data_IF_869930133487
#
_entry.id   IF_869930133487
#
_cell.length_a   1.000
_cell.length_b   1.000
_cell.length_c   1.000
_cell.angle_alpha   90.00
_cell.angle_beta   90.00
_cell.angle_gamma   90.00
#
_symmetry.space_group_name_H-M   'P 1'
#
loop_
_entity.id
_entity.type
_entity.pdbx_description
1 polymer ?
#
# COMPACT_ATOMS: atom_id res chain seq x y z
N UNK A 1 -6.10 -15.68 -16.49
CA UNK A 1 -5.43 -14.14 -16.83
C UNK A 1 -6.44 -12.89 -15.65
N UNK A 2 -7.65 -13.22 -15.14
CA UNK A 2 -8.38 -12.42 -14.41
C UNK A 2 -7.92 -12.98 -13.19
N UNK A 3 -7.90 -14.00 -12.74
CA UNK A 3 -7.41 -14.46 -11.58
C UNK A 3 -6.21 -13.50 -10.68
N UNK A 4 -5.31 -13.58 -11.56
CA UNK A 4 -3.83 -12.95 -11.39
C UNK A 4 -3.79 -11.34 -10.98
N UNK A 5 -5.02 -10.69 -11.84
CA UNK A 5 -5.18 -9.43 -11.60
C UNK A 5 -6.09 -9.23 -10.24
N UNK A 6 -6.89 -9.96 -10.25
CA UNK A 6 -7.70 -9.96 -8.72
C UNK A 6 -6.73 -10.09 -8.01
N UNK A 7 -5.88 -11.03 -7.71
CA UNK A 7 -4.90 -10.92 -6.22
C UNK A 7 -4.22 -10.25 -6.66
N UNK A 8 -3.70 -9.52 -7.88
CA UNK A 8 -2.77 -8.34 -7.68
C UNK A 8 -3.78 -7.03 -6.87
N UNK A 9 -5.00 -6.88 -6.96
CA UNK A 9 -5.51 -5.69 -6.46
C UNK A 9 -5.65 -5.93 -5.31
N UNK A 10 -6.37 -7.34 -4.71
CA UNK A 10 -6.21 -7.56 -3.00
C UNK A 10 -4.70 -7.21 -2.67
N UNK A 11 -4.07 -7.79 -3.06
CA UNK A 11 -2.32 -7.52 -2.74
C UNK A 11 -2.22 -6.31 -1.91
N UNK A 12 -2.43 -5.27 -3.12
CA UNK A 12 -2.61 -3.68 -3.29
C UNK A 12 -3.50 -3.26 -2.12
N UNK A 13 -4.31 -3.46 -1.87
CA UNK A 13 -5.74 -2.92 -0.50
C UNK A 13 -4.97 -3.69 0.51
N UNK A 14 -4.10 -4.78 0.76
CA UNK A 14 -3.92 -5.76 2.29
C UNK A 14 -2.86 -4.59 2.23
N UNK A 15 -1.83 -4.34 1.11
CA UNK A 15 -0.22 -3.46 1.61
C UNK A 15 -1.09 -1.59 2.06
N UNK A 16 -1.70 -1.15 1.12
CA UNK A 16 -2.20 0.25 1.54
C UNK A 16 -3.03 0.02 2.97
N UNK A 17 -3.75 -0.50 2.98
CA UNK A 17 -4.23 -1.29 4.10
C UNK A 17 -3.51 -1.07 5.60
N UNK A 18 -2.63 -2.19 5.37
CA UNK A 18 -1.31 -2.14 6.44
C UNK A 18 -0.57 -0.91 6.83
N UNK A 19 -0.37 -0.05 6.16
CA UNK A 19 0.20 1.07 5.88
C UNK A 19 -0.53 1.81 6.90
N UNK A 20 -1.85 2.26 6.51
CA UNK A 20 -3.00 2.40 7.34
C UNK A 20 -2.84 2.47 8.50
N UNK A 21 -2.99 0.93 8.60
CA UNK A 21 -3.02 0.76 10.15
C UNK A 21 -1.66 1.14 11.08
N UNK A 22 -0.39 1.14 10.44
CA UNK A 22 0.74 1.71 11.00
C UNK A 22 0.70 2.89 11.01
N UNK A 23 0.29 3.79 10.23
CA UNK A 23 0.59 5.15 10.35
C UNK A 23 -0.92 5.47 11.84
N UNK A 24 -2.07 5.06 12.32
CA UNK A 24 -2.69 5.48 12.86
C UNK A 24 -2.39 4.88 14.34
N UNK A 25 -1.47 3.60 14.04
CA UNK A 25 -0.75 3.09 15.52
C UNK A 25 0.22 4.13 16.01
N UNK A 26 1.12 4.31 15.10
CA UNK A 26 2.48 4.99 15.04
C UNK A 26 1.83 7.00 15.87
N UNK A 27 0.84 7.15 15.03
CA UNK A 27 0.59 8.67 15.38
C UNK A 27 -0.13 8.67 16.72
N UNK A 28 -1.31 7.49 17.36
CA UNK A 28 -1.61 7.29 18.86
C UNK A 28 -0.25 7.10 19.93
N UNK A 29 0.47 6.54 19.20
CA UNK A 29 1.67 5.95 20.49
C UNK A 29 2.83 7.36 20.72
N UNK A 30 2.93 8.20 19.23
CA UNK A 30 3.68 9.38 19.23
C UNK A 30 5.09 9.31 18.50
N UNK A 31 4.74 8.62 17.67
CA UNK A 31 5.82 8.10 16.59
C UNK A 31 7.15 7.26 17.46
N UNK A 32 7.82 6.61 16.37
CA UNK A 32 9.37 5.52 16.64
C UNK A 32 10.15 6.44 17.16
N UNK A 33 10.70 6.36 18.35
CA UNK A 33 11.80 7.10 19.63
C UNK A 33 12.53 5.83 20.02
N UNK A 34 13.64 6.17 20.20
CA UNK A 34 14.85 5.01 21.34
C UNK A 34 14.10 4.16 22.27
N UNK A 35 13.27 5.40 23.05
CA UNK A 35 13.18 5.29 24.32
C UNK A 35 11.23 4.28 24.30
N UNK A 36 11.01 4.29 23.14
CA UNK A 36 9.39 3.50 22.57
C UNK A 36 9.54 2.36 21.72
N UNK A 37 10.49 2.08 21.17
CA UNK A 37 10.74 0.70 19.98
C UNK A 37 10.09 -0.32 20.55
N UNK A 38 10.31 -1.14 21.90
CA UNK A 38 9.63 -2.01 22.10
C UNK A 38 8.26 -1.90 22.24
N UNK A 39 7.39 -0.66 22.80
CA UNK A 39 6.17 -0.53 22.64
C UNK A 39 5.41 -0.27 21.48
N UNK A 40 6.64 0.04 20.49
CA UNK A 40 5.56 0.34 19.26
C UNK A 40 6.03 -1.56 17.95
N UNK A 41 6.90 -2.33 18.66
CA UNK A 41 6.73 -3.16 17.76
C UNK A 41 6.00 -3.93 18.08
N UNK A 42 5.46 -4.16 19.54
CA UNK A 42 5.05 -5.07 20.23
C UNK A 42 2.98 -4.34 20.30
N UNK A 43 3.11 -3.64 19.81
CA UNK A 43 1.68 -2.07 19.95
C UNK A 43 0.42 -3.51 18.15
N UNK A 44 -0.18 -3.66 19.08
CA UNK A 44 -1.80 -4.44 17.80
C UNK A 44 -1.69 -3.80 16.45
N UNK A 45 -1.60 -2.72 16.65
CA UNK A 45 -1.35 -1.74 15.65
C UNK A 45 -0.11 -1.96 14.28
N UNK A 46 0.90 -2.17 14.73
CA UNK A 46 2.20 -2.64 14.36
C UNK A 46 2.15 -4.00 14.06
N UNK A 47 1.46 -4.99 14.78
CA UNK A 47 1.35 -6.49 14.30
C UNK A 47 0.85 -6.53 13.46
N UNK A 48 -0.65 -5.67 13.79
CA UNK A 48 -2.12 -6.49 12.91
C UNK A 48 -1.36 -5.87 11.15
N UNK A 49 -0.16 -4.78 11.15
CA UNK A 49 0.29 -3.91 10.02
C UNK A 49 1.00 -5.19 9.07
N UNK A 50 1.87 -5.88 10.15
CA UNK A 50 2.60 -7.00 9.79
C UNK A 50 1.93 -8.23 9.06
N UNK A 51 1.39 -8.55 9.89
CA UNK A 51 -0.07 -9.55 9.24
C UNK A 51 -0.45 -9.60 8.24
N UNK A 52 -1.07 -8.00 7.88
CA UNK A 52 -1.28 -7.77 6.66
C UNK A 52 -0.74 -7.54 5.87
N UNK A 53 1.12 -7.24 6.09
CA UNK A 53 2.04 -7.12 4.99
C UNK A 53 2.52 -8.69 4.33
N UNK A 54 2.74 -9.49 5.70
CA UNK A 54 2.38 -11.02 5.78
C UNK A 54 1.69 -11.71 4.22
N UNK A 55 0.62 -11.58 4.56
CA UNK A 55 -0.48 -12.02 3.60
C UNK A 55 -0.47 -11.35 2.06
N UNK A 56 -0.11 -9.82 2.08
CA UNK A 56 0.38 -9.54 0.91
C UNK A 56 1.43 -10.42 0.25
N UNK A 57 2.37 -10.29 1.12
CA UNK A 57 3.59 -10.79 0.31
C UNK A 57 3.51 -12.50 -0.10
N UNK A 58 2.17 -13.12 0.54
CA UNK A 58 1.98 -14.13 0.03
C UNK A 58 1.55 -14.63 -1.47
N UNK A 59 0.52 -13.30 -1.29
CA UNK A 59 -0.32 -12.68 -2.98
C UNK A 59 0.63 -12.67 -3.93
N UNK A 60 1.69 -11.60 -3.63
CA UNK A 60 2.62 -11.46 -4.39
C UNK A 60 3.51 -12.30 -4.93
N UNK A 61 3.84 -13.07 -4.14
CA UNK A 61 4.35 -14.48 -4.92
C UNK A 61 3.78 -15.12 -6.16
N UNK A 62 2.29 -15.34 -5.80
CA UNK A 62 1.54 -15.85 -6.29
C UNK A 62 0.94 -15.01 -7.56
N UNK A 63 1.05 -13.91 -7.42
CA UNK A 63 0.92 -13.11 -8.42
C UNK A 63 2.16 -13.19 -9.77
N UNK A 64 3.34 -12.81 -8.99
CA UNK A 64 4.57 -13.01 -10.27
C UNK A 64 4.40 -14.88 -10.42
N UNK A 65 4.23 -15.48 -9.89
CA UNK A 65 3.86 -16.62 -10.71
C UNK A 65 3.50 -16.82 -11.65
N UNK A 66 2.48 -15.69 -11.67
CA UNK A 66 1.36 -15.58 -13.62
C UNK A 66 1.47 -14.31 -14.34
N UNK A 67 2.51 -13.43 -14.01
CA UNK A 67 2.38 -12.64 -14.38
C UNK A 67 3.65 -12.00 -14.44
N UNK A 68 4.17 -11.62 -15.81
CA UNK A 68 5.83 -11.32 -15.46
C UNK A 68 5.73 -9.54 -14.99
N UNK A 69 7.30 -9.86 -14.26
CA UNK A 69 7.27 -8.70 -13.19
C UNK A 69 7.30 -7.37 -13.61
N UNK A 70 7.64 -7.24 -15.25
CA UNK A 70 7.51 -6.22 -16.20
C UNK A 70 5.94 -5.35 -16.30
N UNK A 71 5.18 -6.31 -15.93
CA UNK A 71 3.42 -5.90 -16.16
C UNK A 71 3.10 -5.64 -14.59
N UNK A 72 3.04 -6.57 -13.75
CA UNK A 72 2.38 -6.67 -12.67
C UNK A 72 3.40 -5.54 -11.85
N UNK A 73 4.53 -4.64 -11.42
CA UNK A 73 5.15 -3.82 -11.12
C UNK A 73 4.42 -2.26 -10.85
N UNK A 74 4.59 -2.19 -12.40
CA UNK A 74 3.37 -1.29 -12.83
C UNK A 74 2.05 -0.68 -11.91
N UNK A 75 1.18 -1.95 -12.22
CA UNK A 75 0.51 -2.05 -11.22
C UNK A 75 -0.28 -2.06 -9.74
N UNK A 76 1.54 -2.53 -9.38
CA UNK A 76 1.52 -2.52 -7.85
C UNK A 76 1.29 -0.60 -7.64
N UNK A 77 1.97 0.34 -8.08
CA UNK A 77 1.85 1.54 -8.23
C UNK A 77 0.17 2.19 -7.52
N UNK A 78 -0.77 1.18 -8.09
CA UNK A 78 -1.50 1.91 -7.51
C UNK A 78 -2.03 1.96 -6.15
N UNK A 79 -0.94 1.09 -5.40
CA UNK A 79 -1.04 1.17 -3.97
C UNK A 79 -0.95 3.03 -3.75
N UNK A 80 -0.15 3.65 -4.55
CA UNK A 80 0.23 4.55 -4.21
C UNK A 80 -1.40 5.79 -3.86
N UNK A 81 -1.84 5.48 -5.55
CA UNK A 81 -3.39 6.29 -4.95
C UNK A 81 -4.21 6.06 -4.27
N UNK A 82 -3.72 4.94 -3.67
CA UNK A 82 -5.09 4.40 -2.86
C UNK A 82 -4.28 4.83 -1.19
N UNK A 83 -3.62 4.74 -1.11
CA UNK A 83 -2.79 5.25 -0.11
C UNK A 83 -3.12 7.15 -0.05
N UNK A 84 -3.15 7.84 -0.88
CA UNK A 84 -3.13 9.24 -1.26
C UNK A 84 -4.45 9.26 -0.91
N UNK A 85 -5.47 8.29 -0.99
CA UNK A 85 -6.61 8.38 -0.99
C UNK A 85 -7.20 8.13 0.34
N UNK A 86 -7.13 7.06 1.15
CA UNK A 86 -6.86 6.71 2.20
C UNK A 86 -6.55 7.98 3.13
N UNK A 87 -5.04 8.73 3.23
CA UNK A 87 -4.36 9.72 3.83
C UNK A 87 -5.23 10.79 3.93
N UNK A 88 -6.18 11.13 2.95
CA UNK A 88 -7.24 12.07 2.33
C UNK A 88 -8.16 11.93 3.48
N UNK A 89 -9.02 10.81 3.18
CA UNK A 89 -10.07 10.43 3.63
C UNK A 89 -10.23 9.98 4.89
N UNK A 90 -9.61 8.97 5.38
CA UNK A 90 -9.59 8.35 6.79
C UNK A 90 -8.57 9.17 7.80
N UNK A 91 -7.54 9.52 7.09
CA UNK A 91 -6.11 10.05 7.92
C UNK A 91 -6.20 11.86 8.49
N UNK A 92 -7.25 12.41 7.12
CA UNK A 92 -7.61 13.89 6.97
C UNK A 92 -6.52 14.63 7.00
N UNK A 93 -5.49 13.91 6.36
CA UNK A 93 -4.17 14.60 5.58
C UNK A 93 -4.80 16.11 4.66
N UNK A 94 -3.84 16.94 4.88
CA UNK A 94 -4.00 18.13 3.90
C UNK A 94 -2.87 17.96 2.52
N UNK A 95 -3.60 17.11 1.64
CA UNK A 95 -2.90 16.97 0.36
C UNK A 95 -2.69 17.96 -0.28
N UNK A 96 -1.36 18.18 -0.35
CA UNK A 96 -1.20 19.20 -2.02
C UNK A 96 -1.45 19.14 -3.19
N UNK A 97 -1.84 20.01 -3.91
CA UNK A 97 -2.19 19.48 -5.16
C UNK A 97 -1.62 19.01 -6.36
N UNK A 98 -0.10 19.55 -6.12
CA UNK A 98 0.92 18.77 -6.58
C UNK A 98 0.85 17.17 -6.79
N UNK A 99 0.88 16.84 -5.66
CA UNK A 99 0.89 14.76 -5.41
C UNK A 99 -0.87 14.57 -6.06
N UNK A 100 -2.20 15.06 -6.29
CA UNK A 100 -2.63 14.89 -6.86
C UNK A 100 -2.68 14.29 -8.74
N UNK A 101 -1.56 15.48 -8.85
CA UNK A 101 -0.97 15.56 -10.45
C UNK A 101 -0.22 14.56 -10.61
N UNK A 102 0.61 14.69 -9.62
CA UNK A 102 1.71 13.15 -9.81
C UNK A 102 0.72 11.54 -9.83
N UNK A 103 0.00 11.51 -8.63
CA UNK A 103 -0.98 10.10 -8.93
C UNK A 103 -1.05 10.06 -10.07
N UNK A 104 -1.88 11.12 -11.14
CA UNK A 104 -2.59 11.56 -12.40
C UNK A 104 -1.48 10.98 -12.98
N UNK A 105 -0.69 11.29 -13.33
CA UNK A 105 0.78 10.91 -14.06
C UNK A 105 1.12 9.30 -13.81
N UNK A 106 1.41 8.97 -12.61
CA UNK A 106 1.26 7.28 -12.33
C UNK A 106 0.25 6.53 -13.27
N UNK A 107 -1.47 7.27 -12.77
CA UNK A 107 -1.98 6.56 -13.35
C UNK A 107 -2.30 6.43 -15.06
N UNK A 108 -1.76 7.81 -15.43
CA UNK A 108 -1.46 7.44 -17.34
C UNK A 108 -0.13 6.69 -17.49
N UNK A 109 0.81 6.36 -16.62
CA UNK A 109 1.75 5.94 -17.08
C UNK A 109 1.37 4.07 -16.92
N UNK A 110 0.28 4.04 -15.85
CA UNK A 110 -0.10 2.30 -15.33
C UNK A 110 -1.00 2.34 -16.61
N UNK A 111 -1.65 3.04 -17.15
CA UNK A 111 -2.41 2.49 -18.41
C UNK A 111 -1.79 2.37 -19.43
N UNK A 112 -0.83 3.22 -19.87
CA UNK A 112 0.58 3.19 -21.27
C UNK A 112 1.16 1.69 -21.01
N UNK A 113 1.30 1.21 -19.96
CA UNK A 113 1.75 -0.07 -19.70
C UNK A 113 0.94 -1.19 -19.86
N UNK A 114 -0.24 -1.43 -18.92
CA UNK A 114 -0.96 -2.01 -19.34
C UNK A 114 -2.21 -2.45 -20.42
N UNK A 115 -1.98 -1.75 -21.24
CA UNK A 115 -2.99 -1.54 -22.52
C UNK A 115 -2.00 -2.08 -23.47
N UNK A 116 -0.81 -3.15 -23.43
CA UNK A 116 -0.14 -4.38 -24.23
C UNK A 116 -0.40 -5.48 -23.64
#
# INVERSE_FOLDING_TARGET
>A
MVTAYALLLLNIALLVAGQTVWKIGLDRLGGLHLHNVLQVFFSPWILSGVLLYGLATVLWLAVLSRLPLSAAYPLQSLAYVFALLLAWLLLGEVIPPNRWIGAGIILVGVCVIGLK
#
